data_IF_793631550748
#
_entry.id   IF_793631550748
#
_cell.length_a   1.000
_cell.length_b   1.000
_cell.length_c   1.000
_cell.angle_alpha   90.00
_cell.angle_beta   90.00
_cell.angle_gamma   90.00
#
_symmetry.space_group_name_H-M   'P 1'
#
loop_
_entity.id
_entity.type
_entity.pdbx_description
1 polymer ?
#
# COMPACT_ATOMS: atom_id res chain seq x y z
N UNK A 1 -6.55 -5.14 -0.78
CA UNK A 1 -5.28 -5.96 0.09
C UNK A 1 -4.86 -6.89 -0.74
N UNK A 2 -3.20 -6.96 -0.94
CA UNK A 2 -2.66 -7.92 -1.82
C UNK A 2 -1.27 -8.15 -0.90
N UNK A 3 -0.48 -9.50 -1.79
CA UNK A 3 1.28 -9.44 -1.45
C UNK A 3 1.86 -8.67 -2.08
N UNK A 4 2.91 -7.99 -2.27
CA UNK A 4 3.26 -7.28 -2.71
C UNK A 4 5.15 -7.82 -2.56
N UNK A 5 5.99 -8.57 -3.51
CA UNK A 5 7.16 -8.43 -3.84
C UNK A 5 7.78 -7.84 -4.12
N UNK A 6 8.90 -6.97 -3.26
CA UNK A 6 9.58 -6.21 -3.26
C UNK A 6 10.63 -6.87 -3.98
N UNK A 7 11.73 -5.44 -5.11
CA UNK A 7 12.78 -5.79 -5.70
C UNK A 7 13.90 -6.84 -5.11
N UNK A 8 14.25 -6.99 -4.28
CA UNK A 8 15.06 -7.76 -3.05
C UNK A 8 14.42 -8.98 -2.55
N UNK A 9 13.21 -10.09 -3.06
CA UNK A 9 12.74 -10.53 -2.68
C UNK A 9 11.93 -10.59 -1.53
N UNK A 10 11.78 -9.66 -0.54
CA UNK A 10 10.84 -9.45 0.00
C UNK A 10 9.17 -8.96 0.14
N UNK A 11 8.47 -10.09 0.54
CA UNK A 11 6.93 -10.72 0.49
C UNK A 11 6.18 -9.21 1.69
N UNK A 12 5.75 -8.31 1.29
CA UNK A 12 4.87 -7.49 2.26
C UNK A 12 3.19 -7.54 1.90
N UNK A 13 2.43 -7.77 2.95
CA UNK A 13 0.81 -7.92 3.07
C UNK A 13 0.56 -6.19 3.36
N UNK A 14 0.25 -6.00 2.39
CA UNK A 14 -0.52 -4.33 2.12
C UNK A 14 -1.68 -4.01 1.73
N UNK A 15 -1.93 -3.13 1.81
CA UNK A 15 -3.28 -2.52 1.06
C UNK A 15 -2.56 -1.52 -0.42
N UNK A 16 -3.39 -1.89 -1.16
CA UNK A 16 -2.72 -1.19 -3.00
C UNK A 16 -4.11 -0.20 -2.80
N UNK A 17 -3.90 1.15 -3.64
CA UNK A 17 -4.56 2.14 -3.48
C UNK A 17 -3.95 2.69 -4.91
N UNK A 18 -5.24 3.91 -5.21
CA UNK A 18 -5.69 4.61 -5.97
C UNK A 18 -5.90 3.90 -7.65
N UNK A 19 -6.66 2.59 -7.66
CA UNK A 19 -6.95 1.79 -8.58
C UNK A 19 -8.52 1.42 -7.97
N UNK A 20 -9.47 0.72 -9.15
CA UNK A 20 -10.25 -0.50 -8.35
C UNK A 20 -9.81 -1.46 -8.54
N UNK A 21 -10.48 -2.75 -7.75
CA UNK A 21 -9.80 -3.99 -7.52
C UNK A 21 -9.86 -4.36 -9.12
N UNK A 22 -10.95 -4.26 -10.05
CA UNK A 22 -10.79 -4.59 -11.34
C UNK A 22 -10.03 -4.28 -12.22
N UNK A 23 -8.81 -3.72 -11.87
CA UNK A 23 -7.45 -2.75 -12.48
C UNK A 23 -6.75 -3.75 -12.34
N UNK A 24 -6.30 -4.08 -11.19
CA UNK A 24 -5.14 -5.41 -10.75
C UNK A 24 -5.23 -6.42 -10.79
N UNK A 25 -4.07 -7.40 -11.67
CA UNK A 25 -3.77 -8.09 -11.97
C UNK A 25 -2.65 -8.97 -10.99
N UNK A 26 -2.23 -10.08 -11.33
CA UNK A 26 -0.93 -11.14 -10.45
C UNK A 26 0.16 -10.31 -11.23
N UNK A 27 0.88 -9.88 -10.93
CA UNK A 27 2.68 -9.57 -11.52
C UNK A 27 2.23 -8.29 -12.39
N UNK A 28 1.22 -7.61 -11.33
CA UNK A 28 1.26 -5.88 -11.69
C UNK A 28 2.21 -5.08 -10.94
N UNK A 29 2.97 -4.51 -11.74
CA UNK A 29 3.76 -3.49 -11.09
C UNK A 29 3.06 -2.36 -10.28
N UNK A 30 3.94 -2.45 -9.09
CA UNK A 30 3.28 -1.34 -8.43
C UNK A 30 4.31 -0.39 -7.47
N UNK A 31 4.36 0.39 -6.81
CA UNK A 31 5.26 1.39 -6.28
C UNK A 31 5.03 1.55 -4.85
N UNK A 32 5.42 1.95 -3.72
CA UNK A 32 5.55 2.22 -2.41
C UNK A 32 5.10 4.11 -2.28
N UNK A 33 4.04 3.92 -1.64
CA UNK A 33 3.95 4.97 -1.08
C UNK A 33 3.72 5.74 0.47
N UNK A 34 3.84 6.81 0.81
CA UNK A 34 3.63 6.75 2.15
C UNK A 34 1.72 7.50 2.24
N UNK A 35 1.16 7.12 3.19
CA UNK A 35 -0.36 7.06 3.54
C UNK A 35 -0.46 7.20 4.83
N UNK A 36 -1.51 8.44 5.00
CA UNK A 36 -2.42 7.89 6.30
C UNK A 36 -2.59 6.91 6.67
N UNK A 37 -2.48 6.24 7.47
CA UNK A 37 -3.15 5.00 7.98
C UNK A 37 -4.10 5.17 8.91
N UNK A 38 -3.88 5.95 9.63
CA UNK A 38 -5.04 6.14 11.36
C UNK A 38 -5.09 7.58 11.55
N UNK A 39 -5.75 7.87 12.41
CA UNK A 39 -5.57 8.85 13.71
C UNK A 39 -5.71 8.25 14.81
N UNK A 40 -4.59 8.55 16.06
CA UNK A 40 -4.94 7.36 17.47
C UNK A 40 -5.83 8.83 17.96
N UNK A 41 -7.11 8.35 18.08
CA UNK A 41 -8.27 9.11 19.48
C UNK A 41 -7.76 10.00 20.09
N UNK A 42 -8.11 10.41 21.46
CA UNK A 42 -7.54 11.87 21.54
C UNK A 42 -6.41 12.12 21.89
N UNK A 43 -5.55 11.58 21.41
CA UNK A 43 -3.73 12.12 21.36
C UNK A 43 -4.03 13.12 19.80
N UNK A 44 -4.75 12.50 19.16
CA UNK A 44 -4.77 12.60 17.27
C UNK A 44 -3.53 12.48 16.86
N UNK A 45 -2.53 11.88 17.57
CA UNK A 45 -1.43 10.75 16.70
C UNK A 45 -1.30 10.61 15.21
N UNK A 46 -1.27 10.98 14.05
CA UNK A 46 -1.26 10.54 13.08
C UNK A 46 -0.14 9.46 12.73
N UNK A 47 -0.70 8.21 12.58
CA UNK A 47 0.18 7.21 11.95
C UNK A 47 0.17 7.14 10.44
N UNK A 48 1.56 7.61 10.04
CA UNK A 48 1.74 7.22 8.57
C UNK A 48 2.36 6.14 8.33
N UNK A 49 2.15 5.32 7.38
CA UNK A 49 2.81 3.88 6.84
C UNK A 49 2.70 3.75 5.48
N UNK A 50 3.36 2.47 4.53
CA UNK A 50 3.64 2.10 3.42
C UNK A 50 2.04 1.53 3.17
N UNK A 51 1.82 2.12 1.96
CA UNK A 51 0.70 1.49 1.03
C UNK A 51 1.66 1.24 -0.18
N UNK A 52 0.82 0.60 -1.21
CA UNK A 52 1.25 0.52 -2.57
C UNK A 52 0.04 1.05 -3.39
N UNK A 53 0.85 1.61 -4.96
CA UNK A 53 -0.49 2.07 -5.89
C UNK A 53 0.45 1.47 -7.49
N UNK A 54 -0.30 1.63 -8.50
CA UNK A 54 -0.08 1.05 -9.69
C UNK A 54 0.70 1.83 -9.63
N UNK A 55 2.47 1.46 -10.46
CA UNK A 55 3.33 2.89 -10.99
C UNK A 55 2.27 3.57 -12.12
N UNK A 56 2.63 4.89 -11.84
CA UNK A 56 1.98 6.20 -13.11
C UNK A 56 2.59 5.90 -14.27
#
# INVERSE_FOLDING_TARGET
VGWVEMSDGTQIMGQITDCEPSELSVGMDVETVVRKIRVEGESKLIVYGVKFRPVL
#
